data_IF_232644013228
#
_entry.id   IF_232644013228
#
_cell.length_a   1.000
_cell.length_b   1.000
_cell.length_c   1.000
_cell.angle_alpha   90.00
_cell.angle_beta   90.00
_cell.angle_gamma   90.00
#
_symmetry.space_group_name_H-M   'P 1'
#
loop_
_entity.id
_entity.type
_entity.pdbx_description
1 polymer ?
#
# COMPACT_ATOMS: atom_id res chain seq x y z
N UNK A 1 -12.77 17.57 13.62
CA UNK A 1 -13.51 17.27 14.44
C UNK A 1 -14.30 15.56 13.69
N UNK A 2 -13.51 14.68 14.07
CA UNK A 2 -13.82 13.00 13.27
C UNK A 2 -15.27 13.09 13.95
N UNK A 3 -16.60 12.79 13.10
CA UNK A 3 -17.79 12.87 13.95
C UNK A 3 -18.54 11.42 13.56
N UNK A 4 -18.10 10.50 14.68
CA UNK A 4 -18.41 9.34 14.38
C UNK A 4 -20.28 9.30 14.85
N UNK A 5 -20.72 9.56 14.06
CA UNK A 5 -22.37 8.92 14.20
C UNK A 5 -22.64 7.76 14.20
N UNK A 6 -22.26 7.73 15.60
CA UNK A 6 -23.19 6.64 16.22
C UNK A 6 -25.35 6.95 16.38
N UNK A 7 -25.67 6.00 15.41
CA UNK A 7 -27.36 5.80 15.03
C UNK A 7 -27.97 5.92 14.04
N UNK A 8 -27.36 6.07 13.17
CA UNK A 8 -28.17 5.69 11.39
C UNK A 8 -27.98 4.42 11.34
N UNK A 9 -28.74 3.40 11.49
CA UNK A 9 -28.90 2.38 10.72
C UNK A 9 -28.87 2.39 9.21
N UNK A 10 -27.20 2.12 8.98
CA UNK A 10 -27.32 2.13 7.45
C UNK A 10 -27.62 0.83 7.11
N UNK A 11 -28.72 0.67 6.24
CA UNK A 11 -29.11 -0.02 5.92
C UNK A 11 -28.27 -0.68 4.29
N UNK A 12 -27.50 -1.45 4.61
CA UNK A 12 -26.93 -1.26 3.52
C UNK A 12 -27.28 -2.68 2.67
N UNK A 13 -27.72 -2.49 1.38
CA UNK A 13 -28.39 -4.26 0.40
C UNK A 13 -26.67 -4.98 0.08
N UNK A 14 -26.48 -5.83 0.89
CA UNK A 14 -25.30 -6.46 0.24
C UNK A 14 -25.97 -7.44 -0.48
N UNK A 15 -25.34 -7.52 -1.74
CA UNK A 15 -25.05 -8.36 -3.46
C UNK A 15 -25.25 -9.71 -2.77
N UNK A 16 -25.17 -10.51 -3.49
CA UNK A 16 -25.34 -11.84 -4.12
C UNK A 16 -23.20 -12.31 -3.77
N UNK A 17 -22.33 -12.89 -3.11
CA UNK A 17 -21.42 -13.32 -3.14
C UNK A 17 -20.81 -14.11 -4.74
N UNK A 18 -19.91 -13.31 -4.95
CA UNK A 18 -19.02 -13.85 -6.20
C UNK A 18 -18.02 -14.96 -5.47
N UNK A 19 -18.32 -16.24 -6.47
CA UNK A 19 -17.56 -16.97 -5.57
C UNK A 19 -15.49 -16.46 -5.88
N UNK A 20 -15.00 -16.50 -5.12
CA UNK A 20 -13.84 -16.18 -4.94
C UNK A 20 -13.07 -17.66 -5.61
N UNK A 21 -11.72 -17.60 -6.37
CA UNK A 21 -11.38 -19.18 -6.69
C UNK A 21 -11.01 -19.69 -5.37
N UNK A 22 -10.64 -20.79 -5.13
CA UNK A 22 -10.66 -21.87 -3.99
C UNK A 22 -9.34 -21.85 -3.64
N UNK A 23 -8.16 -21.19 -3.81
CA UNK A 23 -6.91 -21.52 -3.98
C UNK A 23 -6.29 -19.84 -3.46
N UNK A 24 -7.12 -19.25 -2.73
CA UNK A 24 -6.18 -18.05 -1.58
C UNK A 24 -5.85 -18.53 -0.66
N UNK A 25 -4.38 -18.54 -0.59
CA UNK A 25 -3.50 -19.00 0.79
C UNK A 25 -2.69 -17.32 1.23
N UNK A 26 -3.55 -16.68 1.99
CA UNK A 26 -2.85 -15.51 2.40
C UNK A 26 -3.76 -14.27 2.25
N UNK A 27 -3.07 -12.92 2.48
CA UNK A 27 -3.59 -11.76 2.32
C UNK A 27 -3.88 -11.38 0.77
N UNK A 28 -4.94 -11.23 0.95
CA UNK A 28 -5.31 -10.15 -1.02
C UNK A 28 -5.51 -8.84 -0.76
N UNK A 29 -4.61 -7.99 -1.51
CA UNK A 29 -5.01 -6.67 -2.25
C UNK A 29 -5.94 -6.22 -3.51
N UNK A 30 -6.44 -4.93 -3.22
CA UNK A 30 -7.51 -4.75 -3.92
C UNK A 30 -7.52 -3.22 -4.52
N UNK A 31 -7.22 -3.33 -5.79
CA UNK A 31 -7.05 -1.96 -6.82
C UNK A 31 -7.91 -1.69 -7.91
N UNK A 32 -8.20 -0.58 -7.63
CA UNK A 32 -9.29 0.26 -8.63
C UNK A 32 -8.78 0.86 -9.64
N UNK A 33 -9.10 0.50 -10.88
CA UNK A 33 -8.82 1.05 -12.51
C UNK A 33 -9.70 1.96 -12.69
N UNK A 34 -9.70 3.03 -12.09
CA UNK A 34 -10.77 4.27 -12.84
C UNK A 34 -11.12 4.31 -14.25
N UNK A 35 -10.36 3.62 -15.23
CA UNK A 35 -10.11 4.31 -16.46
C UNK A 35 -10.92 3.19 -17.08
N UNK A 36 -10.78 2.00 -16.32
CA UNK A 36 -11.41 0.89 -17.33
C UNK A 36 -13.23 0.65 -15.90
N UNK A 37 -13.20 1.41 -15.04
CA UNK A 37 -14.44 1.15 -13.90
C UNK A 37 -14.34 -0.59 -13.50
N UNK A 38 -13.26 -0.53 -13.52
CA UNK A 38 -12.93 -2.37 -13.11
C UNK A 38 -11.51 -2.11 -11.64
N UNK A 39 -12.06 -3.34 -10.74
CA UNK A 39 -11.32 -4.10 -9.47
C UNK A 39 -10.25 -5.05 -9.59
N UNK A 40 -9.25 -4.70 -9.69
CA UNK A 40 -8.15 -5.73 -9.70
C UNK A 40 -7.49 -6.37 -8.50
N UNK A 41 -8.14 -7.49 -7.85
CA UNK A 41 -7.68 -7.97 -6.64
C UNK A 41 -6.66 -9.16 -7.11
N UNK A 42 -5.43 -9.39 -6.43
CA UNK A 42 -4.20 -9.42 -5.71
C UNK A 42 -4.05 -10.60 -4.89
N UNK A 43 -3.87 -11.86 -4.83
CA UNK A 43 -3.38 -12.79 -4.16
C UNK A 43 -2.22 -13.71 -4.04
N UNK A 44 -2.01 -14.51 -2.98
CA UNK A 44 -0.90 -15.65 -3.26
C UNK A 44 -1.98 -17.38 -3.20
N UNK A 45 -1.30 -17.65 -4.50
CA UNK A 45 -2.51 -18.82 -4.97
C UNK A 45 -1.78 -19.80 -3.85
N UNK A 46 -2.38 -21.23 -3.88
CA UNK A 46 -1.72 -22.10 -3.07
C UNK A 46 -0.65 -22.86 -3.37
N UNK A 47 -0.06 -22.92 -4.54
CA UNK A 47 0.92 -23.25 -5.31
C UNK A 47 2.19 -21.79 -5.09
N UNK A 48 1.49 -21.10 -4.10
CA UNK A 48 2.91 -20.00 -3.77
C UNK A 48 2.78 -18.64 -5.43
N UNK A 49 1.71 -19.37 -6.23
CA UNK A 49 2.01 -18.18 -7.28
C UNK A 49 0.83 -17.18 -6.75
N UNK A 50 1.97 -15.79 -7.88
CA UNK A 50 0.81 -14.83 -7.45
C UNK A 50 -0.47 -14.72 -8.91
N UNK A 51 -0.96 -14.46 -8.16
CA UNK A 51 -2.48 -14.58 -8.99
C UNK A 51 -3.38 -13.10 -8.96
N UNK A 52 -4.04 -13.16 -10.17
CA UNK A 52 -5.23 -11.79 -9.29
C UNK A 52 -6.36 -12.38 -10.70
N UNK A 53 -7.26 -10.91 -9.95
CA UNK A 53 -8.76 -11.75 -11.18
C UNK A 53 -9.48 -10.31 -11.33
N UNK A 54 -9.68 -9.95 -12.79
CA UNK A 54 -10.30 -8.72 -13.01
C UNK A 54 -11.94 -8.49 -12.66
N UNK A 55 -12.18 -7.79 -11.26
CA UNK A 55 -13.52 -7.89 -11.30
C UNK A 55 -14.38 -6.52 -11.68
N UNK A 56 -15.94 -6.98 -12.11
CA UNK A 56 -16.41 -5.72 -12.20
C UNK A 56 -17.76 -5.92 -11.16
N UNK A 57 -17.76 -4.53 -10.73
CA UNK A 57 -19.45 -4.17 -9.80
C UNK A 57 -20.40 -3.71 -10.30
N UNK A 58 -21.25 -3.97 -10.75
CA UNK A 58 -22.86 -3.75 -11.28
C UNK A 58 -23.22 -2.29 -10.23
N UNK A 59 -24.41 -2.02 -10.93
CA UNK A 59 -25.24 -0.59 -10.21
C UNK A 59 -26.38 -1.74 -9.57
N UNK A 60 -26.70 -2.66 -9.67
CA UNK A 60 -28.10 -3.60 -9.01
C UNK A 60 -26.94 -4.50 -7.98
N UNK A 61 -25.96 -4.16 -7.72
CA UNK A 61 -25.27 -4.66 -6.37
C UNK A 61 -24.55 -5.58 -6.24
N UNK A 62 -24.52 -6.38 -8.19
CA UNK A 62 -23.68 -7.73 -8.61
C UNK A 62 -22.65 -7.50 -8.64
N UNK A 63 -21.62 -8.65 -7.76
CA UNK A 63 -20.08 -8.56 -8.70
C UNK A 63 -19.84 -9.86 -9.97
N UNK A 64 -19.31 -9.51 -10.89
CA UNK A 64 -18.44 -10.15 -11.99
C UNK A 64 -17.51 -10.88 -11.61
N UNK A 65 -16.83 -11.60 -11.91
CA UNK A 65 -14.73 -11.57 -12.13
C UNK A 65 -14.67 -12.53 -13.08
N UNK A 66 -13.69 -12.14 -13.64
CA UNK A 66 -13.30 -12.55 -14.77
C UNK A 66 -12.70 -13.72 -14.76
N UNK A 67 -11.34 -13.98 -15.58
CA UNK A 67 -10.59 -15.39 -15.64
C UNK A 67 -9.45 -15.07 -14.63
N UNK A 68 -8.90 -15.93 -13.88
CA UNK A 68 -7.96 -15.60 -12.83
C UNK A 68 -6.27 -15.74 -14.13
N UNK A 69 -5.26 -14.87 -13.35
CA UNK A 69 -4.24 -14.68 -14.26
C UNK A 69 -3.11 -14.61 -13.28
N UNK A 70 -2.52 -15.33 -13.83
CA UNK A 70 -1.07 -15.69 -13.07
C UNK A 70 -0.08 -14.50 -13.09
N UNK A 71 0.24 -14.03 -12.30
CA UNK A 71 1.17 -12.53 -12.68
C UNK A 71 2.59 -13.00 -12.43
N UNK A 72 2.67 -13.61 -11.66
CA UNK A 72 4.35 -14.44 -11.46
C UNK A 72 4.26 -15.93 -10.84
N UNK A 73 4.58 -17.06 -11.56
CA UNK A 73 4.73 -18.80 -11.23
C UNK A 73 6.07 -18.63 -10.57
N UNK A 74 6.60 -17.68 -9.77
CA UNK A 74 7.53 -18.12 -8.33
C UNK A 74 6.95 -18.09 -7.43
N UNK A 75 7.51 -18.45 -6.50
CA UNK A 75 7.27 -18.08 -5.15
C UNK A 75 6.97 -16.84 -4.12
N UNK A 76 5.80 -15.95 -4.32
CA UNK A 76 5.63 -15.19 -3.87
C UNK A 76 4.90 -15.69 -2.60
N UNK A 77 5.22 -14.07 -1.98
CA UNK A 77 4.89 -14.21 -0.34
C UNK A 77 3.69 -13.49 -0.35
N UNK A 78 2.69 -13.31 0.37
CA UNK A 78 1.38 -13.06 1.14
C UNK A 78 1.96 -11.38 0.83
N UNK A 79 3.31 -10.54 0.81
CA UNK A 79 3.74 -9.11 0.83
C UNK A 79 3.37 -9.06 -0.56
N UNK A 80 2.15 -8.68 -1.06
CA UNK A 80 2.23 -7.61 -2.38
C UNK A 80 1.10 -6.74 -2.36
N UNK A 81 1.62 -5.89 -3.00
CA UNK A 81 0.11 -4.37 -3.00
C UNK A 81 0.47 -3.60 -4.35
N UNK A 82 -0.59 -3.18 -4.69
CA UNK A 82 -0.55 -2.73 -5.97
C UNK A 82 -1.34 -1.09 -6.04
N UNK A 83 -1.22 -0.02 -7.01
CA UNK A 83 -2.05 1.01 -6.84
C UNK A 83 -2.28 1.47 -8.51
N UNK A 84 -3.26 2.18 -8.69
CA UNK A 84 -3.52 2.71 -10.59
C UNK A 84 -2.64 3.75 -10.66
N UNK A 85 -1.91 3.90 -12.13
CA UNK A 85 -1.12 4.98 -11.88
C UNK A 85 -2.03 5.65 -13.19
N UNK A 86 -2.86 6.58 -12.73
CA UNK A 86 -3.71 7.62 -13.69
C UNK A 86 -3.00 8.01 -14.72
N UNK A 87 -1.89 8.46 -14.65
CA UNK A 87 -1.84 8.66 -15.74
C UNK A 87 -1.57 7.72 -17.39
N UNK A 88 -0.60 7.02 -17.03
CA UNK A 88 -0.64 5.94 -18.00
C UNK A 88 -1.58 4.78 -18.18
N UNK A 89 -2.81 4.94 -17.32
CA UNK A 89 -4.10 4.02 -17.50
C UNK A 89 -3.42 2.45 -17.06
N UNK A 90 -2.70 2.20 -16.20
CA UNK A 90 -1.85 0.88 -15.90
C UNK A 90 -2.10 0.97 -14.24
N UNK A 91 -1.95 -0.93 -13.99
CA UNK A 91 -1.78 -1.10 -12.77
C UNK A 91 -0.74 -1.41 -12.19
N UNK A 92 0.43 -0.83 -11.32
CA UNK A 92 1.35 -1.52 -11.04
C UNK A 92 1.23 -2.46 -9.58
N UNK A 93 1.80 -3.48 -9.75
CA UNK A 93 1.90 -4.16 -8.37
C UNK A 93 3.70 -4.97 -8.23
N UNK A 94 3.54 -4.63 -6.90
CA UNK A 94 4.82 -4.86 -6.21
C UNK A 94 4.52 -6.19 -5.52
N UNK A 95 5.56 -6.67 -5.15
CA UNK A 95 5.57 -8.13 -4.14
C UNK A 95 6.89 -8.71 -3.89
N UNK A 96 7.16 -9.51 -3.18
CA UNK A 96 8.27 -9.83 -2.55
C UNK A 96 8.32 -11.76 -3.36
N UNK A 97 9.32 -11.97 -4.06
CA UNK A 97 9.92 -13.67 -4.75
C UNK A 97 10.45 -14.23 -3.89
N UNK A 98 9.93 -14.98 -3.00
CA UNK A 98 10.61 -15.97 -2.05
C UNK A 98 11.32 -16.93 -3.01
N UNK A 99 11.05 -17.69 -4.20
CA UNK A 99 11.42 -18.29 -5.16
C UNK A 99 13.21 -18.05 -5.60
N UNK A 100 12.97 -16.44 -5.34
CA UNK A 100 14.53 -15.83 -5.82
C UNK A 100 14.94 -14.75 -4.81
N UNK A 101 15.22 -15.68 -3.14
CA UNK A 101 15.82 -14.79 -2.18
C UNK A 101 15.28 -13.64 -1.82
N UNK A 102 13.66 -13.67 -1.83
CA UNK A 102 13.41 -13.01 -1.28
C UNK A 102 13.44 -11.58 -2.24
N UNK A 103 13.76 -11.49 -3.36
CA UNK A 103 13.72 -10.00 -3.56
C UNK A 103 12.52 -9.54 -4.39
N UNK A 104 12.73 -8.32 -4.07
CA UNK A 104 11.08 -6.88 -4.43
C UNK A 104 11.02 -6.68 -5.51
N UNK A 105 10.32 -7.22 -6.53
CA UNK A 105 9.83 -7.02 -7.81
C UNK A 105 8.56 -6.28 -8.42
N UNK A 106 8.24 -5.89 -9.67
CA UNK A 106 7.40 -5.06 -9.57
C UNK A 106 7.32 -5.39 -11.05
N UNK A 107 5.94 -5.61 -11.52
CA UNK A 107 5.30 -5.62 -12.71
C UNK A 107 3.89 -4.68 -13.17
N UNK A 108 3.73 -4.50 -14.34
CA UNK A 108 3.10 -3.18 -14.86
C UNK A 108 1.93 -4.32 -15.76
N UNK A 109 0.42 -3.90 -15.41
CA UNK A 109 -0.48 -4.52 -15.72
C UNK A 109 -1.30 -3.32 -16.58
N UNK A 110 -2.04 -3.87 -17.61
CA UNK A 110 -3.09 -3.69 -18.48
C UNK A 110 -4.18 -4.03 -18.40
N UNK A 111 -5.61 -3.80 -17.78
CA UNK A 111 -6.77 -4.31 -18.03
C UNK A 111 -7.39 -3.96 -19.21
N UNK A 112 -8.06 -5.11 -19.57
CA UNK A 112 -8.95 -4.97 -20.71
C UNK A 112 -10.08 -6.50 -20.59
N UNK A 113 -11.27 -5.70 -20.69
CA UNK A 113 -12.56 -6.03 -20.39
C UNK A 113 -12.66 -6.78 -19.19
N UNK A 114 -12.35 -7.99 -18.77
CA UNK A 114 -12.73 -8.79 -17.47
C UNK A 114 -11.16 -9.58 -17.21
N UNK A 115 -10.52 -9.29 -18.24
CA UNK A 115 -8.51 -10.03 -17.95
C UNK A 115 -8.01 -8.83 -17.66
N UNK A 116 -6.84 -9.07 -17.30
CA UNK A 116 -5.88 -8.28 -17.41
C UNK A 116 -4.39 -8.94 -17.94
N UNK A 117 -3.62 -7.92 -18.44
CA UNK A 117 -1.89 -8.77 -19.19
C UNK A 117 -1.06 -8.03 -18.45
N UNK A 118 0.24 -8.82 -18.45
CA UNK A 118 1.73 -8.07 -17.31
C UNK A 118 2.08 -7.65 -18.29
N UNK A 119 3.43 -6.76 -18.57
CA UNK A 119 4.59 -6.77 -19.05
C UNK A 119 5.83 -7.46 -18.62
N UNK A 120 7.14 -7.05 -18.72
CA UNK A 120 8.08 -7.29 -18.21
C UNK A 120 8.46 -7.68 -16.52
N UNK A 121 8.73 -8.30 -15.92
CA UNK A 121 9.08 -8.39 -14.51
C UNK A 121 10.37 -7.90 -14.36
N UNK A 122 10.20 -6.27 -13.14
CA UNK A 122 11.25 -5.65 -12.86
C UNK A 122 12.00 -5.87 -10.99
N UNK A 123 13.44 -6.84 -11.14
CA UNK A 123 13.57 -6.69 -9.76
C UNK A 123 14.22 -5.07 -9.49
N UNK A 124 13.48 -4.75 -8.15
CA UNK A 124 13.94 -3.17 -7.63
C UNK A 124 14.99 -3.42 -6.82
N UNK A 125 14.67 -4.45 -5.53
CA UNK A 125 15.90 -5.00 -4.56
C UNK A 125 15.74 -6.22 -4.96
N UNK A 126 17.33 -6.36 -4.80
CA UNK A 126 17.65 -8.02 -4.92
C UNK A 126 19.03 -8.19 -4.06
N UNK A 127 19.44 -7.02 -2.73
CA UNK A 127 19.93 -7.37 -1.78
C UNK A 127 19.39 -8.62 -0.57
N UNK A 128 19.89 -8.70 0.99
CA UNK A 128 19.07 -9.61 1.59
C UNK A 128 17.65 -9.46 1.91
N UNK A 129 16.78 -10.40 1.54
CA UNK A 129 15.41 -10.60 1.79
C UNK A 129 14.53 -9.39 1.68
N UNK A 130 13.74 -8.73 1.04
CA UNK A 130 12.80 -7.68 1.25
C UNK A 130 11.66 -8.35 2.26
N UNK A 131 11.27 -7.18 2.89
CA UNK A 131 9.95 -7.37 3.52
C UNK A 131 8.66 -5.84 3.24
N UNK A 132 7.84 -6.18 3.49
CA UNK A 132 6.66 -5.42 3.54
C UNK A 132 7.06 -4.35 2.34
N UNK A 133 6.78 -4.58 0.71
CA UNK A 133 6.78 -3.66 -0.44
C UNK A 133 5.30 -3.28 -0.25
N UNK A 134 5.45 -1.84 -0.28
CA UNK A 134 4.00 -1.29 -0.63
C UNK A 134 4.51 -0.22 -1.76
N UNK A 135 3.72 0.35 -2.16
CA UNK A 135 3.34 1.04 -3.29
C UNK A 135 2.23 2.04 -3.23
N UNK A 136 2.70 3.61 -3.53
CA UNK A 136 1.50 4.47 -4.46
C UNK A 136 2.19 5.16 -5.36
N UNK A 137 1.15 5.77 -5.61
CA UNK A 137 1.24 6.84 -6.94
C UNK A 137 1.34 8.43 -6.58
N UNK A 138 1.68 9.18 -7.16
CA UNK A 138 1.90 10.29 -7.10
C UNK A 138 1.21 11.18 -8.61
N UNK A 139 0.21 11.75 -8.35
CA UNK A 139 0.14 12.17 -9.59
C UNK A 139 0.37 13.18 -9.68
N UNK A 140 0.95 14.25 -9.00
CA UNK A 140 1.87 15.43 -9.61
C UNK A 140 3.40 14.98 -10.11
N UNK A 141 3.60 13.96 -10.15
CA UNK A 141 4.99 13.98 -10.18
C UNK A 141 4.85 12.66 -11.85
N UNK A 142 3.90 11.96 -11.75
CA UNK A 142 3.47 10.91 -12.53
C UNK A 142 4.21 9.27 -12.26
N UNK A 143 4.65 9.08 -10.92
CA UNK A 143 5.60 8.38 -10.98
C UNK A 143 4.57 7.36 -9.94
N UNK A 144 5.28 6.36 -9.22
CA UNK A 144 5.03 5.28 -8.46
C UNK A 144 6.17 5.71 -7.46
N UNK A 145 5.86 5.35 -6.31
CA UNK A 145 7.00 5.07 -5.35
C UNK A 145 6.76 3.53 -4.73
N UNK A 146 7.94 2.89 -4.13
CA UNK A 146 7.58 2.09 -4.00
C UNK A 146 8.28 2.06 -2.38
N UNK A 147 8.18 1.63 -1.21
CA UNK A 147 8.96 1.45 0.29
C UNK A 147 9.01 -0.02 -0.29
N UNK A 148 10.21 -0.80 0.98
CA UNK A 148 9.99 -1.87 1.25
C UNK A 148 11.65 -1.57 2.34
N UNK A 149 11.77 -2.87 3.32
CA UNK A 149 12.65 -3.01 4.16
C UNK A 149 13.51 -4.18 4.10
N UNK A 150 15.16 -4.15 4.47
CA UNK A 150 15.87 -5.25 4.16
C UNK A 150 15.55 -5.84 5.38
N UNK A 151 15.26 -7.22 5.30
CA UNK A 151 15.28 -8.59 6.75
C UNK A 151 15.80 -8.34 7.54
N UNK A 152 17.55 -8.31 6.83
CA UNK A 152 18.38 -8.69 7.95
C UNK A 152 18.70 -6.88 9.07
N UNK A 153 18.69 -6.60 8.02
CA UNK A 153 19.96 -5.14 8.35
C UNK A 153 18.27 -4.22 9.44
N UNK A 154 17.38 -4.72 8.85
CA UNK A 154 16.01 -4.08 9.19
C UNK A 154 16.05 -2.44 9.27
N UNK A 155 16.94 -1.85 7.65
CA UNK A 155 16.90 -0.58 7.28
C UNK A 155 16.04 -0.71 6.24
N UNK A 156 14.84 0.68 6.19
CA UNK A 156 14.19 1.47 5.62
C UNK A 156 14.11 1.68 3.89
N UNK A 157 13.71 1.35 2.84
CA UNK A 157 14.25 2.06 1.45
C UNK A 157 13.30 2.21 0.64
N UNK A 158 13.45 3.38 -0.23
CA UNK A 158 12.64 3.72 -1.35
C UNK A 158 12.91 3.95 -2.60
N UNK A 159 12.39 3.76 -3.78
CA UNK A 159 12.72 3.80 -5.01
C UNK A 159 11.27 4.45 -5.68
N UNK A 160 11.97 5.44 -6.27
CA UNK A 160 10.63 6.46 -7.66
C UNK A 160 10.84 5.31 -8.80
N UNK A 161 9.53 4.84 -9.18
CA UNK A 161 9.47 4.18 -10.37
C UNK A 161 9.03 4.77 -11.82
N UNK A 162 9.12 4.67 -12.72
CA UNK A 162 8.70 5.39 -14.11
C UNK A 162 7.83 4.39 -14.57
N UNK A 163 6.96 5.01 -15.07
CA UNK A 163 6.25 3.75 -15.92
C UNK A 163 6.24 4.33 -17.76
N UNK A 164 6.50 3.08 -18.51
CA UNK A 164 6.21 2.90 -19.85
C UNK A 164 5.58 2.21 -20.99
N UNK A 165 4.75 2.48 -21.06
CA UNK A 165 3.75 1.70 -21.68
C UNK A 165 3.44 0.21 -20.60
N UNK A 166 4.32 -1.14 -21.00
CA UNK A 166 3.90 -1.71 -19.93
C UNK A 166 5.49 -2.37 -19.55
N UNK A 167 6.52 -1.58 -19.27
CA UNK A 167 7.59 -1.43 -18.28
C UNK A 167 7.33 -0.35 -17.21
N UNK A 168 8.38 -0.96 -16.49
CA UNK A 168 8.40 0.05 -15.26
C UNK A 168 10.73 0.45 -15.30
N UNK A 169 11.07 1.21 -14.51
CA UNK A 169 12.04 1.60 -14.57
C UNK A 169 12.24 2.34 -13.04
N UNK A 170 13.15 2.16 -12.73
CA UNK A 170 13.84 2.59 -11.24
C UNK A 170 15.07 3.46 -11.04
N UNK A 171 14.58 4.44 -10.11
CA UNK A 171 16.03 5.79 -10.16
C UNK A 171 16.67 5.21 -8.58
N UNK A 172 17.32 6.06 -7.99
CA UNK A 172 18.17 5.37 -7.23
C UNK A 172 17.61 5.13 -5.76
N UNK A 173 18.25 4.29 -4.77
CA UNK A 173 17.74 3.83 -3.63
C UNK A 173 17.45 4.91 -2.63
N UNK A 174 17.03 5.36 -1.99
CA UNK A 174 16.56 6.23 -0.90
C UNK A 174 16.48 5.36 0.55
N UNK A 175 17.23 5.73 1.51
CA UNK A 175 16.92 5.59 2.62
C UNK A 175 16.16 6.17 3.73
N UNK A 176 15.18 5.65 4.38
CA UNK A 176 14.28 6.86 5.17
C UNK A 176 14.18 6.42 6.77
N UNK A 177 15.06 5.22 7.08
CA UNK A 177 15.63 4.77 8.18
C UNK A 177 16.21 3.63 7.92
N UNK A 178 17.34 3.31 8.90
CA UNK A 178 18.81 2.94 9.21
C UNK A 178 18.53 1.76 10.58
N UNK A 179 18.19 0.82 10.39
CA UNK A 179 18.78 -0.38 11.05
C UNK A 179 17.65 -0.64 11.99
N UNK A 180 16.01 0.08 11.40
CA UNK A 180 15.25 0.30 13.01
C UNK A 180 13.76 0.22 11.98
N UNK A 181 13.26 -0.32 11.45
CA UNK A 181 11.94 -0.75 10.81
C UNK A 181 11.85 -1.84 11.06
N UNK A 182 10.79 -1.64 12.64
CA UNK A 182 10.42 -2.67 12.97
C UNK A 182 8.73 -3.49 12.70
N UNK A 183 8.71 -4.36 13.29
CA UNK A 183 7.13 -4.86 12.54
C UNK A 183 7.05 -5.35 10.94
N UNK A 184 6.13 -5.56 10.52
CA UNK A 184 5.83 -6.08 9.67
C UNK A 184 4.97 -4.93 8.17
N UNK A 185 5.04 -3.77 8.93
CA UNK A 185 4.22 -3.08 7.58
C UNK A 185 4.70 -1.65 8.03
N UNK A 186 4.90 -1.09 6.60
CA UNK A 186 5.32 0.35 6.51
C UNK A 186 3.63 0.83 5.86
N UNK A 187 2.73 1.95 6.56
CA UNK A 187 1.73 2.42 5.71
C UNK A 187 2.32 3.54 5.16
N UNK A 188 1.93 3.69 4.05
CA UNK A 188 1.84 4.62 3.10
C UNK A 188 0.52 5.52 2.68
N UNK A 189 1.30 6.52 2.11
CA UNK A 189 -0.41 7.85 1.57
C UNK A 189 -0.06 8.47 0.41
N UNK A 190 -0.49 8.74 -0.41
CA UNK A 190 -0.23 10.47 -1.05
C UNK A 190 -0.97 11.32 -0.68
N UNK A 191 -0.51 12.27 -0.24
CA UNK A 191 -0.92 13.50 -0.19
C UNK A 191 -0.97 14.80 -1.64
N UNK A 192 -1.86 14.01 -1.96
CA UNK A 192 -2.28 14.62 -3.48
C UNK A 192 -2.07 16.28 -3.49
N UNK A 193 -2.65 17.07 -2.36
CA UNK A 193 -2.84 18.87 -2.48
C UNK A 193 -1.30 19.48 -1.75
N UNK A 194 -0.45 18.58 -1.10
CA UNK A 194 0.87 19.02 -0.76
C UNK A 194 2.33 18.85 -1.69
N UNK A 195 1.49 17.83 -2.12
CA UNK A 195 2.44 17.00 -3.04
C UNK A 195 3.58 15.85 -2.79
N UNK A 196 2.98 15.17 -1.91
CA UNK A 196 3.70 14.72 -0.39
C UNK A 196 3.52 12.85 -0.43
N UNK A 197 4.88 12.02 -0.27
CA UNK A 197 4.57 10.99 -0.17
C UNK A 197 4.30 10.95 1.50
N UNK A 198 3.70 10.07 2.11
CA UNK A 198 3.44 10.15 3.72
C UNK A 198 3.87 8.67 3.72
N UNK A 199 4.82 8.18 4.84
CA UNK A 199 5.22 7.03 5.16
C UNK A 199 5.12 6.71 7.00
N UNK A 200 4.19 5.74 7.63
CA UNK A 200 4.27 5.58 8.68
C UNK A 200 5.29 4.39 8.73
N UNK A 201 5.68 3.93 10.20
CA UNK A 201 6.40 2.43 10.32
C UNK A 201 6.66 2.46 11.80
N UNK A 202 7.27 1.52 12.32
CA UNK A 202 7.33 1.45 13.68
C UNK A 202 9.00 1.62 14.01
N UNK A 203 9.40 2.31 14.66
CA UNK A 203 10.87 3.34 14.77
C UNK A 203 11.53 2.14 15.78
N UNK A 204 12.25 1.24 15.74
CA UNK A 204 12.68 0.26 16.94
C UNK A 204 13.81 1.13 17.35
N UNK A 205 14.47 1.72 16.34
CA UNK A 205 15.65 2.99 17.24
C UNK A 205 15.24 3.68 18.25
N UNK A 206 13.76 3.92 18.61
CA UNK A 206 12.97 4.87 18.92
C UNK A 206 11.73 3.87 19.99
N UNK A 207 12.04 2.93 21.02
CA UNK A 207 11.58 1.81 21.34
C UNK A 207 10.36 1.17 20.59
N UNK A 208 10.40 1.42 19.90
CA UNK A 208 9.04 1.10 18.46
C UNK A 208 8.00 1.43 18.18
N UNK A 209 8.16 2.71 18.67
CA UNK A 209 7.21 4.40 18.40
C UNK A 209 6.56 4.43 17.20
N UNK A 210 5.39 4.37 17.13
CA UNK A 210 4.99 4.62 16.01
C UNK A 210 5.59 6.17 15.37
N UNK A 211 6.23 5.74 14.16
CA UNK A 211 6.92 7.66 13.65
C UNK A 211 6.19 7.11 12.53
N UNK A 212 6.35 8.80 11.40
CA UNK A 212 5.83 9.29 10.10
C UNK A 212 6.74 9.78 9.79
N UNK A 213 7.08 9.79 8.46
CA UNK A 213 7.98 11.08 7.80
C UNK A 213 7.56 11.31 6.29
N UNK A 214 7.72 12.18 5.82
CA UNK A 214 7.08 13.07 4.43
C UNK A 214 8.44 12.42 3.36
N UNK A 215 7.74 12.34 2.30
CA UNK A 215 8.88 12.30 1.14
C UNK A 215 8.47 13.35 0.05
N UNK A 216 9.46 13.75 -0.70
CA UNK A 216 9.58 14.88 -1.14
C UNK A 216 9.92 14.33 -2.88
N UNK A 217 9.48 14.16 -3.83
CA UNK A 217 10.16 13.57 -5.15
C UNK A 217 10.49 14.55 -6.16
N UNK A 218 11.57 14.41 -6.82
CA UNK A 218 12.36 15.35 -7.59
C UNK A 218 12.72 14.17 -8.66
N UNK A 219 12.32 14.22 -10.08
CA UNK A 219 12.39 13.14 -11.14
C UNK A 219 12.82 11.90 -10.56
N UNK A 220 13.25 11.66 -10.30
CA UNK A 220 13.26 9.50 -10.01
C UNK A 220 14.22 9.73 -8.67
N UNK A 221 13.83 10.68 -7.66
CA UNK A 221 14.62 10.49 -6.72
C UNK A 221 13.25 11.22 -5.96
N UNK A 222 13.75 10.15 -4.34
CA UNK A 222 13.00 10.82 -3.24
C UNK A 222 13.61 11.16 -2.07
N UNK A 223 13.68 12.49 -1.50
CA UNK A 223 13.89 12.91 -0.36
C UNK A 223 13.01 12.78 1.44
N UNK A 224 13.94 13.12 2.23
CA UNK A 224 13.03 12.84 3.48
C UNK A 224 13.46 13.74 3.97
N UNK A 225 12.22 14.63 4.90
CA UNK A 225 12.12 15.25 5.90
C UNK A 225 12.15 14.96 7.27
N UNK A 226 12.06 15.49 8.58
CA UNK A 226 12.40 15.31 9.60
C UNK A 226 11.18 14.26 10.19
N UNK A 227 11.52 13.43 10.78
CA UNK A 227 10.45 12.27 11.46
C UNK A 227 9.82 12.84 12.67
N UNK A 228 8.67 12.31 12.31
CA UNK A 228 7.89 12.61 13.61
C UNK A 228 7.02 11.88 14.26
N UNK A 229 6.94 11.55 15.60
CA UNK A 229 6.33 10.79 16.29
C UNK A 229 4.93 10.75 16.96
N UNK A 230 4.07 9.85 15.93
CA UNK A 230 2.59 10.08 16.43
C UNK A 230 2.29 8.88 17.35
N UNK A 231 2.81 8.21 18.02
CA UNK A 231 2.65 7.25 19.67
C UNK A 231 3.84 6.98 19.82
N UNK A 232 3.62 7.47 21.33
CA UNK A 232 5.21 7.13 22.08
C UNK A 232 4.73 5.71 22.76
N UNK A 233 4.67 4.66 22.16
CA UNK A 233 4.27 3.62 22.10
C UNK A 233 4.93 2.47 21.18
N UNK A 234 4.77 1.33 21.60
CA UNK A 234 4.95 0.27 20.53
C UNK A 234 4.17 0.29 19.50
N UNK A 235 3.73 0.15 17.70
CA UNK A 235 2.58 0.33 16.99
C UNK A 235 2.86 -1.20 16.32
N UNK A 236 2.02 -1.32 15.79
CA UNK A 236 2.06 -2.20 14.60
C UNK A 236 0.71 -1.93 13.42
N UNK A 237 0.32 -3.35 12.83
CA UNK A 237 -0.98 -3.21 11.84
C UNK A 237 -0.78 -1.40 11.51
N UNK A 238 -0.43 -1.08 10.75
CA UNK A 238 0.23 0.56 10.38
C UNK A 238 -0.58 0.38 9.05
N UNK A 239 -1.53 1.20 8.97
CA UNK A 239 -2.30 1.79 7.07
C UNK A 239 -2.49 3.24 7.41
N UNK A 240 -2.27 4.01 6.03
CA UNK A 240 -2.57 5.38 6.15
C UNK A 240 -3.39 5.51 4.99
N UNK A 241 -3.90 6.70 4.85
CA UNK A 241 -4.91 6.94 3.95
C UNK A 241 -4.80 8.99 3.68
N UNK A 242 -4.71 9.58 2.81
CA UNK A 242 -5.21 10.98 2.45
C UNK A 242 -6.42 11.06 2.25
N UNK A 243 -7.01 11.57 3.00
CA UNK A 243 -8.55 12.22 3.16
C UNK A 243 -8.43 13.69 2.15
N UNK A 244 -8.74 13.49 0.75
CA UNK A 244 -8.68 14.51 -0.03
C UNK A 244 -9.61 15.74 0.12
N UNK A 245 -10.66 15.71 0.89
CA UNK A 245 -11.95 16.47 1.18
C UNK A 245 -11.19 17.83 2.21
N UNK A 246 -10.67 16.84 3.35
CA UNK A 246 -10.35 17.00 4.31
C UNK A 246 -8.94 17.92 4.34
N UNK A 247 -8.08 17.11 3.62
CA UNK A 247 -7.12 17.57 2.93
C UNK A 247 -5.84 17.40 4.33
N UNK A 248 -6.49 16.43 4.96
CA UNK A 248 -5.30 15.18 6.19
C UNK A 248 -4.95 13.59 5.80
N UNK A 249 -3.89 13.64 5.98
CA UNK A 249 -3.59 11.93 6.06
C UNK A 249 -4.27 11.28 7.72
N UNK A 250 -5.05 9.94 7.89
CA UNK A 250 -5.58 9.45 8.47
C UNK A 250 -4.61 7.69 8.54
N UNK A 251 -4.10 8.10 9.54
CA UNK A 251 -3.50 6.81 10.12
C UNK A 251 -4.16 5.92 10.85
N UNK A 252 -3.98 4.27 10.91
CA UNK A 252 -4.43 3.24 11.43
C UNK A 252 -3.72 2.39 12.05
N UNK A 253 -3.68 2.36 13.40
CA UNK A 253 -2.43 1.57 14.12
C UNK A 253 -2.95 0.88 15.21
N UNK A 254 -2.09 0.01 15.94
CA UNK A 254 -2.57 -1.02 16.95
C UNK A 254 -1.22 -0.63 18.09
N UNK A 255 -1.85 -0.30 19.27
CA UNK A 255 -1.15 -0.22 20.36
C UNK A 255 -1.48 -1.08 21.40
N UNK A 256 -2.35 -0.64 22.58
CA UNK A 256 -3.05 -1.52 23.48
C UNK A 256 -4.62 -1.83 22.75
N UNK A 257 -4.82 -0.64 21.64
CA UNK A 257 -6.05 -1.13 21.07
C UNK A 257 -5.94 -0.47 19.98
N UNK A 258 -6.80 -0.67 18.98
CA UNK A 258 -6.53 0.04 17.43
C UNK A 258 -7.21 1.30 18.29
N UNK A 259 -6.71 2.15 17.29
CA UNK A 259 -6.19 3.97 17.14
C UNK A 259 -6.12 4.21 16.05
N UNK A 260 -6.70 5.52 15.59
CA UNK A 260 -6.69 6.51 14.20
C UNK A 260 -5.99 7.85 14.75
N UNK A 261 -5.20 8.86 14.08
CA UNK A 261 -4.92 9.66 14.39
C UNK A 261 -4.59 10.84 12.82
N UNK A 262 -5.37 11.91 13.19
CA UNK A 262 -5.21 12.80 12.31
C UNK A 262 -3.52 13.34 11.98
N UNK A 263 -3.03 13.23 10.81
CA UNK A 263 -1.58 14.29 10.58
C UNK A 263 -1.89 15.22 9.77
N UNK A 264 -1.40 16.39 9.69
CA UNK A 264 -1.39 17.77 8.85
C UNK A 264 -0.09 17.46 8.07
N UNK A 265 0.10 17.67 6.92
CA UNK A 265 1.66 17.70 6.23
C UNK A 265 2.01 19.35 6.22
N UNK A 266 3.21 19.69 6.22
CA UNK A 266 3.52 20.81 5.67
C UNK A 266 4.98 21.46 5.08
N UNK A 267 5.44 21.19 4.29
CA UNK A 267 6.59 21.09 3.80
C UNK A 267 6.68 19.71 3.71
N UNK A 268 7.84 19.64 4.28
CA UNK A 268 8.75 18.30 4.50
C UNK A 268 8.58 17.83 5.52
N UNK A 269 7.33 18.45 6.65
CA UNK A 269 7.11 17.60 8.17
C UNK A 269 5.66 17.48 8.15
N UNK A 270 5.38 16.62 9.21
CA UNK A 270 3.41 16.32 9.25
C UNK A 270 3.70 16.66 11.19
N UNK A 271 2.34 16.84 11.28
CA UNK A 271 2.29 17.79 12.93
C UNK A 271 0.81 16.32 13.01
N UNK A 272 0.43 15.72 13.92
CA UNK A 272 -0.54 15.08 14.56
C UNK A 272 -1.23 15.76 15.42
N UNK A 273 -2.66 15.82 14.94
CA UNK A 273 -3.74 15.68 16.05
C UNK A 273 -4.04 15.04 17.69
N UNK A 274 -4.55 14.80 18.13
CA UNK A 274 -5.12 13.68 19.34
C UNK A 274 -5.61 12.56 18.69
N UNK A 275 -5.08 11.30 19.23
CA UNK A 275 -5.47 9.98 18.78
C UNK A 275 -7.05 9.56 18.94
N UNK A 276 -7.52 9.08 18.50
CA UNK A 276 -8.98 8.57 18.90
C UNK A 276 -8.65 7.22 18.95
N UNK A 277 -9.50 5.96 19.95
CA UNK A 277 -9.73 4.60 20.30
C UNK A 277 -11.06 4.44 19.45
N UNK A 278 -10.81 3.32 18.51
CA UNK A 278 -11.61 2.84 17.63
C UNK A 278 -12.22 1.73 17.92
N UNK A 279 -11.15 0.90 18.47
CA UNK A 279 -10.98 -0.17 19.49
C UNK A 279 -10.51 -0.77 20.46
N UNK A 280 -10.85 -0.52 21.56
CA UNK A 280 -10.51 -0.66 23.32
C UNK A 280 -9.06 -1.77 23.23
N UNK A 281 -9.41 -3.01 22.72
CA UNK A 281 -8.38 -3.85 22.68
C UNK A 281 -8.98 -5.18 21.50
N UNK A 282 -7.82 -5.74 21.38
CA UNK A 282 -7.89 -6.93 19.82
C UNK A 282 -6.16 -6.77 19.58
N UNK A 283 -6.40 -7.97 18.95
CA UNK A 283 -5.37 -8.63 17.72
C UNK A 283 -5.87 -8.40 16.71
N UNK A 284 -4.82 -8.05 15.20
CA UNK A 284 -5.15 -8.04 13.93
C UNK A 284 -4.22 -6.84 13.22
N UNK A 285 -4.79 -6.87 11.97
CA UNK A 285 -4.05 -5.13 11.41
C UNK A 285 -5.43 -4.47 10.94
N UNK A 286 -5.11 -3.00 11.45
CA UNK A 286 -5.97 -2.07 10.93
C UNK A 286 -5.68 -1.38 9.20
N UNK A 287 -6.71 -1.23 8.12
CA UNK A 287 -6.76 -1.14 7.30
C UNK A 287 -7.56 0.39 7.34
N UNK A 288 -7.26 1.02 6.00
CA UNK A 288 -7.76 2.40 6.47
C UNK A 288 -7.73 2.37 4.62
N UNK A 289 -9.05 3.00 4.18
CA UNK A 289 -9.44 3.31 2.89
C UNK A 289 -10.41 4.61 2.73
N UNK A 290 -10.07 5.26 1.63
CA UNK A 290 -10.26 6.88 1.11
C UNK A 290 -11.81 6.54 0.04
N UNK A 291 -12.88 7.04 0.03
CA UNK A 291 -13.87 6.93 -0.65
C UNK A 291 -14.03 8.27 -1.73
#
# INVERSE_FOLDING_TARGET
TVSVVAGSTVSSSVGSPAAFPADCNGETTAVYDVGNNKTVIFWMGASNAGKCVVATVASNNTVSVGSVVEFEDGSVDSDIAATYHAAAGKIVVVFRDNGNSGYAKARVGTVSGTSISFGTVVTFYNGDSSRKANVVYSSAAEKVVVVYSNDSTSDGFSKVGTVSGTDISFGSQATFESGAVGGNEIGMAYDSNADRVILSYRDQNNSGYGTAIVGTISGTSISFGTKAVFKSATTSGLSSVYDSVAQKVLLSYLSTGTEAIVGTVSGTSITFGASATVKSSGTGTASTVYD
#
